data_IF_612033378773
#
_entry.id   IF_612033378773
#
_cell.length_a   1.000
_cell.length_b   1.000
_cell.length_c   1.000
_cell.angle_alpha   90.00
_cell.angle_beta   90.00
_cell.angle_gamma   90.00
#
_symmetry.space_group_name_H-M   'P 1'
#
loop_
_entity.id
_entity.type
_entity.pdbx_description
1 polymer ?
#
# COMPACT_ATOMS: atom_id res chain seq x y z
N UNK A 1 68.59 8.94 -4.44
CA UNK A 1 67.85 8.41 -3.00
C UNK A 1 66.45 9.10 -3.48
N UNK A 2 65.33 8.02 -3.59
CA UNK A 2 64.03 8.42 -4.02
C UNK A 2 63.42 8.96 -2.43
N UNK A 3 62.76 10.09 -2.47
CA UNK A 3 61.48 10.69 -1.78
C UNK A 3 60.20 10.22 -2.12
N UNK A 4 59.48 9.18 -1.09
CA UNK A 4 58.59 8.95 -1.68
C UNK A 4 57.30 10.30 -1.04
N UNK A 5 56.34 10.21 -1.77
CA UNK A 5 55.52 11.35 -1.95
C UNK A 5 54.26 10.86 -1.45
N UNK A 6 54.13 10.91 -0.06
CA UNK A 6 53.14 10.26 0.56
C UNK A 6 52.04 11.00 -0.27
N UNK A 7 51.29 9.99 -0.84
CA UNK A 7 49.59 9.94 -0.72
C UNK A 7 48.96 9.86 0.31
N UNK A 8 48.70 10.78 1.02
CA UNK A 8 47.91 11.43 2.37
C UNK A 8 46.44 10.25 1.88
N UNK A 9 45.91 9.27 2.33
CA UNK A 9 44.90 8.23 2.06
C UNK A 9 43.55 8.81 3.30
N UNK A 10 42.81 10.16 1.88
CA UNK A 10 41.64 10.09 2.74
C UNK A 10 40.53 9.72 3.48
N UNK A 11 40.73 9.60 4.49
CA UNK A 11 40.30 8.87 5.26
C UNK A 11 38.72 9.70 5.98
N UNK A 12 37.41 9.45 5.31
CA UNK A 12 36.02 9.78 5.61
C UNK A 12 35.60 8.72 6.57
N UNK A 13 35.54 9.13 7.88
CA UNK A 13 35.15 8.59 8.85
C UNK A 13 33.08 8.66 8.84
N UNK A 14 32.58 8.16 8.24
CA UNK A 14 31.08 8.47 8.16
C UNK A 14 30.36 7.98 9.85
N UNK A 15 29.66 8.42 10.52
CA UNK A 15 28.95 7.82 11.72
C UNK A 15 27.52 7.86 11.02
N UNK A 16 27.39 6.39 10.79
CA UNK A 16 25.58 6.18 10.78
C UNK A 16 24.95 5.27 11.77
N UNK A 17 23.85 6.07 12.57
CA UNK A 17 23.14 5.18 13.29
C UNK A 17 22.53 4.01 12.90
N UNK A 18 21.80 3.30 13.69
CA UNK A 18 21.08 1.94 13.38
C UNK A 18 20.05 2.09 12.73
N UNK A 19 19.22 3.14 13.50
CA UNK A 19 18.15 3.75 12.77
C UNK A 19 18.57 4.29 10.97
N UNK A 20 19.32 5.10 10.76
CA UNK A 20 19.68 5.66 9.36
C UNK A 20 20.05 4.42 8.71
N UNK A 21 20.48 3.34 8.92
CA UNK A 21 20.99 2.29 8.10
C UNK A 21 19.78 1.12 7.77
N UNK A 22 18.15 1.16 9.24
CA UNK A 22 17.27 0.62 8.66
C UNK A 22 16.96 1.26 7.27
N UNK A 23 16.48 2.66 7.82
CA UNK A 23 15.86 3.81 6.49
C UNK A 23 16.57 3.25 5.37
N UNK A 24 18.08 3.42 5.00
CA UNK A 24 18.69 2.67 3.67
C UNK A 24 18.44 1.81 3.34
N UNK A 25 18.23 0.43 4.07
CA UNK A 25 17.50 -0.66 3.69
C UNK A 25 16.46 -0.63 3.56
N UNK A 26 15.04 0.09 4.32
CA UNK A 26 13.82 0.42 3.64
C UNK A 26 14.20 1.01 2.08
N UNK A 27 14.30 1.98 2.07
CA UNK A 27 14.86 3.05 0.69
C UNK A 27 14.86 2.09 0.00
N UNK A 28 16.24 1.28 -0.18
CA UNK A 28 16.73 0.38 -1.02
C UNK A 28 15.55 -0.77 -1.26
N UNK A 29 15.01 -1.48 -0.51
CA UNK A 29 13.70 -2.84 -0.80
C UNK A 29 12.65 -1.80 -1.72
N UNK A 30 12.26 -0.70 -1.06
CA UNK A 30 11.27 -0.07 -1.84
C UNK A 30 11.49 0.04 -3.33
N UNK A 31 12.93 0.98 -3.53
CA UNK A 31 13.28 1.23 -4.70
C UNK A 31 13.26 0.11 -5.92
N UNK A 32 13.33 -1.22 -5.07
CA UNK A 32 13.84 -2.45 -5.86
C UNK A 32 12.22 -3.17 -6.24
N UNK A 33 11.25 -2.62 -5.48
CA UNK A 33 10.33 -3.37 -5.44
C UNK A 33 9.74 -4.78 -4.68
N UNK A 34 11.03 -4.42 -3.59
CA UNK A 34 11.35 -6.13 -2.99
C UNK A 34 10.48 -6.14 -1.37
N UNK A 35 9.10 -5.80 -1.97
CA UNK A 35 8.09 -4.98 -0.58
C UNK A 35 7.62 -6.11 0.05
N UNK A 36 8.01 -7.73 0.15
CA UNK A 36 8.25 -8.95 1.28
C UNK A 36 9.12 -8.46 2.21
N UNK A 37 10.15 -8.12 1.56
CA UNK A 37 11.30 -8.17 2.59
C UNK A 37 11.51 -6.47 3.78
N UNK A 38 10.49 -5.65 2.84
CA UNK A 38 10.61 -4.20 3.06
C UNK A 38 9.79 -4.33 4.24
N UNK A 39 8.46 -4.70 4.07
CA UNK A 39 7.53 -4.99 5.18
C UNK A 39 8.33 -6.12 6.40
N UNK A 40 8.67 -6.99 6.28
CA UNK A 40 9.80 -8.09 7.23
C UNK A 40 10.25 -6.72 8.07
N UNK A 41 11.17 -6.01 7.29
CA UNK A 41 12.11 -5.09 8.31
C UNK A 41 11.43 -4.47 8.89
N UNK A 42 10.17 -3.65 8.57
CA UNK A 42 9.42 -2.60 9.05
C UNK A 42 8.80 -3.52 10.59
N UNK A 43 8.32 -4.35 10.36
CA UNK A 43 7.86 -5.09 11.56
C UNK A 43 8.54 -5.86 12.36
N UNK A 44 10.00 -6.35 12.15
CA UNK A 44 10.90 -6.66 13.22
C UNK A 44 11.46 -5.14 13.81
N UNK A 45 11.78 -4.35 12.91
CA UNK A 45 12.00 -2.68 13.82
C UNK A 45 11.76 -1.83 14.38
N UNK A 46 9.74 -2.28 14.14
CA UNK A 46 9.36 -0.88 14.06
C UNK A 46 9.45 0.55 13.44
N UNK A 47 10.56 0.28 12.15
CA UNK A 47 11.05 1.65 11.97
C UNK A 47 10.34 1.69 10.58
N UNK A 48 9.53 2.86 10.08
CA UNK A 48 9.12 2.79 8.56
C UNK A 48 9.37 4.23 8.45
N UNK A 49 9.36 3.89 6.84
CA UNK A 49 9.69 5.35 6.00
C UNK A 49 8.35 6.24 5.48
N UNK A 50 8.38 7.28 5.89
CA UNK A 50 7.73 8.27 6.10
C UNK A 50 6.94 9.15 7.58
N UNK A 51 6.78 10.30 7.18
CA UNK A 51 5.90 10.32 8.50
C UNK A 51 4.70 10.74 8.26
N UNK A 52 3.69 9.44 9.09
CA UNK A 52 2.47 8.88 8.99
C UNK A 52 2.05 9.69 9.94
N UNK A 53 0.93 9.94 10.51
CA UNK A 53 -0.31 10.00 11.50
C UNK A 53 -0.09 8.84 11.78
N UNK A 54 -1.32 8.08 13.10
CA UNK A 54 -1.34 7.04 13.90
C UNK A 54 -2.49 6.34 12.74
N UNK A 55 -3.52 7.63 12.22
CA UNK A 55 -4.95 7.24 12.05
C UNK A 55 -4.15 6.72 9.97
N UNK A 56 -3.19 6.89 9.76
CA UNK A 56 -2.77 6.71 8.55
C UNK A 56 -2.06 5.44 8.62
N UNK A 57 -1.16 5.07 9.81
CA UNK A 57 -0.83 4.09 10.31
C UNK A 57 -1.45 2.32 10.07
N UNK A 58 -2.79 2.66 10.70
CA UNK A 58 -3.73 2.26 10.85
C UNK A 58 -4.38 1.79 9.52
N UNK A 59 -4.35 2.94 8.79
CA UNK A 59 -5.19 2.80 7.46
C UNK A 59 -4.18 1.94 7.01
N UNK A 60 -2.85 1.97 6.42
CA UNK A 60 -2.02 1.14 6.18
C UNK A 60 -2.11 -0.23 6.68
N UNK A 61 -2.20 -0.50 7.93
CA UNK A 61 -1.77 -1.64 8.41
C UNK A 61 -3.58 -2.42 7.83
N UNK A 62 -4.36 -1.73 7.91
CA UNK A 62 -5.47 -2.54 7.56
C UNK A 62 -5.77 -2.74 5.79
N UNK A 63 -4.84 -2.09 5.17
CA UNK A 63 -4.53 -2.40 3.49
C UNK A 63 -3.50 -3.76 3.38
N UNK A 64 -2.52 -3.23 4.30
CA UNK A 64 -1.32 -4.37 4.39
C UNK A 64 -1.61 -6.09 4.57
N UNK A 65 -2.68 -6.10 5.64
CA UNK A 65 -3.16 -7.13 5.86
C UNK A 65 -4.39 -7.54 5.03
N UNK A 66 -4.73 -6.56 4.10
CA UNK A 66 -6.18 -7.21 2.87
C UNK A 66 -7.44 -7.11 3.53
N UNK A 67 -7.65 -6.28 4.69
CA UNK A 67 -8.94 -6.11 5.87
C UNK A 67 -9.63 -5.11 4.81
N UNK A 68 -10.18 -5.70 3.86
CA UNK A 68 -10.72 -4.57 2.50
C UNK A 68 -12.14 -4.04 3.07
N UNK A 69 -12.63 -4.82 3.91
CA UNK A 69 -13.97 -4.57 4.10
C UNK A 69 -13.67 -3.53 5.36
N UNK A 70 -12.97 -3.76 6.60
CA UNK A 70 -12.11 -2.68 7.25
C UNK A 70 -11.52 -1.39 7.03
N UNK A 71 -11.03 -1.44 5.91
CA UNK A 71 -10.48 -0.34 5.41
C UNK A 71 -11.37 0.59 4.55
N UNK A 72 -13.07 -0.19 3.68
CA UNK A 72 -14.08 0.77 3.39
C UNK A 72 -14.91 0.70 4.44
N UNK A 73 -14.80 0.51 5.95
CA UNK A 73 -15.63 0.91 7.54
C UNK A 73 -14.65 2.10 7.64
N UNK A 74 -13.17 1.73 8.05
CA UNK A 74 -12.99 2.82 8.72
C UNK A 74 -12.67 4.30 7.74
N UNK A 75 -13.06 4.36 6.74
CA UNK A 75 -13.57 5.53 6.00
C UNK A 75 -14.44 6.56 5.71
N UNK A 76 -15.79 5.62 6.69
CA UNK A 76 -16.88 6.07 6.42
C UNK A 76 -17.25 7.48 6.70
N UNK A 77 -16.34 8.33 8.46
CA UNK A 77 -16.44 9.14 8.66
C UNK A 77 -16.11 10.39 8.00
N UNK A 78 -15.19 10.02 6.98
CA UNK A 78 -14.83 11.00 5.94
C UNK A 78 -15.26 11.61 4.86
N UNK A 79 -16.41 10.76 4.52
CA UNK A 79 -17.79 10.73 3.57
C UNK A 79 -19.06 12.22 3.32
N UNK A 80 -18.79 11.96 4.83
CA UNK A 80 -19.02 13.36 4.89
C UNK A 80 -18.77 14.94 4.55
N UNK A 81 -17.17 14.50 4.63
CA UNK A 81 -16.81 15.66 4.17
C UNK A 81 -16.94 15.86 2.91
N UNK A 82 -17.61 17.36 2.45
CA UNK A 82 -17.61 17.18 0.45
C UNK A 82 -16.55 17.52 0.05
N UNK A 83 -15.29 17.90 0.55
CA UNK A 83 -14.03 17.55 -0.39
C UNK A 83 -13.34 16.49 -0.67
N UNK A 84 -13.49 15.30 -0.09
CA UNK A 84 -13.35 13.83 0.10
C UNK A 84 -13.92 13.21 -1.05
N UNK A 85 -12.98 12.84 -1.87
CA UNK A 85 -13.26 12.00 -2.84
C UNK A 85 -13.33 10.78 -2.55
N UNK A 86 -14.79 10.45 -1.89
CA UNK A 86 -15.03 8.92 -1.73
C UNK A 86 -14.67 8.11 -2.31
N UNK A 87 -15.93 8.29 -3.71
CA UNK A 87 -16.07 7.76 -4.56
C UNK A 87 -14.37 7.11 -5.00
N UNK A 88 -13.14 7.57 -5.65
CA UNK A 88 -12.38 7.71 -5.54
C UNK A 88 -11.21 6.55 -5.00
N UNK A 89 -11.73 6.69 -4.11
CA UNK A 89 -11.35 5.80 -2.13
C UNK A 89 -11.67 4.53 -2.63
N UNK A 90 -13.16 4.11 -2.65
CA UNK A 90 -13.42 3.56 -2.61
C UNK A 90 -12.94 2.33 -4.18
N UNK A 91 -13.32 2.81 -5.50
CA UNK A 91 -13.19 2.34 -6.36
C UNK A 91 -11.61 1.53 -6.47
N UNK A 92 -10.31 2.65 -5.87
CA UNK A 92 -8.97 1.65 -6.11
C UNK A 92 -8.82 0.85 -4.89
N UNK A 93 -9.12 1.05 -3.20
CA UNK A 93 -9.53 -0.46 -3.05
C UNK A 93 -10.39 -1.81 -3.37
N UNK A 94 -11.05 -1.41 -4.30
CA UNK A 94 -12.15 -2.38 -4.55
C UNK A 94 -11.36 -2.95 -5.93
N UNK A 95 -10.21 -2.31 -6.59
CA UNK A 95 -9.53 -2.70 -7.77
C UNK A 95 -8.50 -3.38 -7.14
N UNK A 96 -7.93 -2.87 -6.30
CA UNK A 96 -6.67 -4.13 -5.29
C UNK A 96 -7.72 -4.95 -4.57
N UNK A 97 -8.39 -5.47 -4.39
CA UNK A 97 -8.90 -6.18 -4.02
C UNK A 97 -9.18 -7.19 -4.97
N UNK A 98 -9.90 -6.78 -5.69
CA UNK A 98 -9.95 -7.43 -7.45
C UNK A 98 -9.49 -8.06 -8.13
N UNK A 99 -7.87 -7.13 -8.06
CA UNK A 99 -6.72 -8.36 -8.77
C UNK A 99 -6.22 -9.04 -7.86
N UNK A 100 -6.48 -9.52 -6.70
CA UNK A 100 -5.90 -10.07 -5.49
C UNK A 100 -6.76 -11.25 -5.70
N UNK A 101 -8.26 -11.51 -6.07
CA UNK A 101 -9.60 -12.64 -6.07
C UNK A 101 -8.72 -13.08 -7.44
N UNK A 102 -8.35 -12.56 -8.77
CA UNK A 102 -7.89 -12.51 -9.57
C UNK A 102 -6.81 -13.62 -9.60
N UNK A 103 -5.61 -13.11 -8.85
CA UNK A 103 -4.70 -13.71 -8.63
C UNK A 103 -4.55 -14.98 -7.64
N UNK A 104 -5.45 -15.13 -7.10
CA UNK A 104 -5.46 -15.95 -5.64
C UNK A 104 -5.94 -17.31 -6.91
N UNK A 105 -7.47 -16.75 -7.55
CA UNK A 105 -7.95 -18.02 -8.31
C UNK A 105 -6.69 -18.74 -8.83
N UNK A 106 -5.75 -17.62 -9.53
CA UNK A 106 -5.13 -18.44 -10.86
C UNK A 106 -3.84 -19.12 -9.99
N UNK A 107 -3.11 -18.87 -9.35
CA UNK A 107 -1.86 -19.39 -8.52
C UNK A 107 -2.31 -20.42 -7.54
N UNK A 108 -3.68 -20.35 -6.74
CA UNK A 108 -4.15 -21.40 -6.21
C UNK A 108 -4.68 -22.00 -7.42
N UNK A 109 -3.98 -23.40 -7.64
CA UNK A 109 -4.88 -24.37 -8.68
C UNK A 109 -5.79 -25.53 -7.15
N UNK A 110 -5.77 -24.49 -6.41
CA UNK A 110 -7.35 -24.63 -5.09
C UNK A 110 -8.42 -24.42 -6.04
N UNK A 111 -9.27 -25.40 -5.68
CA UNK A 111 -11.08 -25.15 -5.68
C UNK A 111 -11.57 -23.90 -4.37
N UNK A 112 -10.93 -23.14 -4.71
CA UNK A 112 -11.48 -22.28 -3.83
C UNK A 112 -12.57 -21.75 -4.15
N UNK A 113 -13.58 -21.67 -3.48
CA UNK A 113 -15.13 -21.88 -3.70
C UNK A 113 -15.63 -20.99 -4.12
N UNK A 114 -14.69 -19.99 -4.30
CA UNK A 114 -14.67 -18.81 -5.21
C UNK A 114 -15.23 -18.60 -6.93
N UNK A 115 -16.44 -19.04 -6.71
CA UNK A 115 -16.73 -19.10 -8.55
C UNK A 115 -16.59 -18.15 -9.43
N UNK A 116 -16.39 -18.39 -10.70
CA UNK A 116 -16.15 -17.16 -11.74
C UNK A 116 -17.50 -16.50 -10.99
N UNK A 117 -18.45 -16.64 -11.18
CA UNK A 117 -19.77 -16.08 -10.88
C UNK A 117 -19.56 -15.15 -9.96
N UNK A 118 -19.12 -15.09 -8.77
CA UNK A 118 -18.76 -14.46 -7.79
C UNK A 118 -17.87 -13.07 -7.83
N UNK A 119 -17.19 -13.70 -8.88
CA UNK A 119 -15.93 -12.47 -9.31
C UNK A 119 -16.82 -11.45 -10.26
N UNK A 120 -17.08 -12.27 -11.45
CA UNK A 120 -17.80 -11.44 -12.02
C UNK A 120 -18.91 -10.59 -11.40
N UNK A 121 -19.54 -10.59 -10.18
CA UNK A 121 -20.82 -9.83 -9.69
C UNK A 121 -19.61 -9.41 -8.67
N UNK A 122 -18.83 -9.19 -7.91
CA UNK A 122 -17.90 -8.05 -7.87
C UNK A 122 -16.99 -7.43 -8.37
N UNK A 123 -17.06 -7.53 -9.79
CA UNK A 123 -16.74 -6.69 -10.75
C UNK A 123 -18.09 -5.54 -10.97
N UNK A 124 -18.85 -6.39 -11.16
CA UNK A 124 -20.29 -5.46 -11.65
C UNK A 124 -20.20 -4.58 -10.14
N UNK A 125 -20.72 -5.12 -9.16
CA UNK A 125 -20.70 -4.35 -8.04
C UNK A 125 -19.46 -3.15 -7.63
N UNK A 126 -18.30 -3.64 -8.45
CA UNK A 126 -17.39 -2.08 -8.25
C UNK A 126 -17.66 -0.74 -9.60
N UNK A 127 -18.65 -1.45 -10.25
CA UNK A 127 -18.56 -1.10 -11.55
C UNK A 127 -19.03 0.88 -11.44
N UNK A 128 -20.02 1.53 -10.35
CA UNK A 128 -20.51 2.42 -10.00
C UNK A 128 -19.64 3.26 -9.40
N UNK A 129 -18.48 2.78 -8.74
CA UNK A 129 -17.18 3.49 -8.50
C UNK A 129 -15.97 3.84 -9.60
N UNK A 130 -16.16 2.53 -10.64
CA UNK A 130 -15.30 3.26 -11.84
C UNK A 130 -15.18 4.71 -12.11
N UNK A 131 -14.58 5.83 -12.64
CA UNK A 131 -14.26 6.96 -12.62
C UNK A 131 -14.39 7.09 -14.32
N UNK A 132 -14.73 5.88 -15.12
CA UNK A 132 -15.22 6.21 -16.32
C UNK A 132 -15.22 4.62 -16.97
N UNK A 133 -15.75 4.56 -17.65
CA UNK A 133 -16.21 2.80 -18.38
C UNK A 133 -14.82 2.08 -19.44
N UNK A 134 -13.72 3.12 -19.62
CA UNK A 134 -12.54 2.32 -20.17
C UNK A 134 -11.42 1.88 -18.89
N UNK A 135 -11.47 2.60 -17.64
CA UNK A 135 -11.06 1.83 -16.73
C UNK A 135 -11.84 0.11 -15.90
N UNK A 136 -13.41 0.63 -16.66
CA UNK A 136 -14.21 -0.71 -16.03
C UNK A 136 -13.81 -1.41 -17.17
N UNK A 137 -13.47 -1.68 -18.38
CA UNK A 137 -13.69 -2.66 -19.22
C UNK A 137 -11.79 -2.97 -19.12
N UNK A 138 -11.21 -1.90 -18.78
CA UNK A 138 -9.83 -2.86 -18.65
C UNK A 138 -10.04 -3.62 -17.55
N UNK A 139 -10.89 -3.47 -16.50
CA UNK A 139 -10.89 -5.19 -14.96
C UNK A 139 -11.49 -6.04 -16.18
N UNK A 140 -12.62 -5.81 -16.60
CA UNK A 140 -13.24 -6.67 -17.66
C UNK A 140 -12.69 -8.25 -18.60
N UNK A 141 -11.59 -6.90 -18.99
CA UNK A 141 -10.88 -7.65 -20.30
C UNK A 141 -9.90 -8.89 -18.96
N UNK A 142 -9.48 -8.23 -17.81
CA UNK A 142 -8.55 -9.30 -16.93
C UNK A 142 -9.28 -10.91 -16.43
N UNK A 143 -10.75 -10.49 -16.51
CA UNK A 143 -11.34 -11.93 -16.40
C UNK A 143 -11.77 -12.91 -17.68
N UNK A 144 -10.54 -12.76 -18.69
CA UNK A 144 -10.54 -13.67 -20.16
C UNK A 144 -9.07 -13.97 -19.95
N UNK A 145 -8.16 -13.58 -19.22
CA UNK A 145 -6.66 -14.23 -19.27
C UNK A 145 -6.77 -15.38 -17.99
N UNK A 146 -5.93 -16.36 -18.98
CA UNK A 146 -5.89 -17.53 -17.77
C UNK A 146 -4.79 -17.42 -16.66
N UNK A 147 -3.87 -16.19 -16.47
CA UNK A 147 -3.64 -15.82 -15.55
C UNK A 147 -3.38 -13.96 -15.54
N UNK A 148 -3.27 -13.82 -14.48
CA UNK A 148 -2.88 -12.25 -14.58
C UNK A 148 -1.65 -11.78 -14.73
N UNK A 149 -0.56 -12.74 -14.57
CA UNK A 149 0.95 -12.00 -15.10
C UNK A 149 0.95 -12.07 -16.64
N UNK A 150 -0.06 -12.59 -17.38
CA UNK A 150 -0.26 -12.77 -19.03
C UNK A 150 -0.43 -11.39 -19.43
N UNK A 151 -0.94 -10.09 -18.71
CA UNK A 151 -1.10 -8.78 -19.13
C UNK A 151 0.31 -8.47 -18.51
N UNK A 152 1.03 -7.37 -19.53
CA UNK A 152 2.03 -6.72 -19.36
C UNK A 152 1.91 -5.88 -18.26
N UNK A 153 1.06 -5.23 -17.85
CA UNK A 153 1.22 -4.22 -16.13
C UNK A 153 1.01 -5.06 -14.95
N UNK A 154 0.50 -6.30 -15.16
CA UNK A 154 0.88 -7.16 -13.92
C UNK A 154 1.68 -8.39 -13.77
N UNK A 155 2.80 -8.03 -14.86
CA UNK A 155 3.84 -9.81 -14.95
C UNK A 155 4.22 -9.86 -13.96
N UNK A 156 4.78 -9.12 -12.89
CA UNK A 156 5.49 -9.13 -11.73
C UNK A 156 4.40 -8.87 -10.61
N UNK A 157 3.14 -8.88 -10.27
CA UNK A 157 2.28 -8.48 -10.16
C UNK A 157 2.05 -9.64 -8.67
N UNK A 158 2.24 -9.51 -7.34
CA UNK A 158 2.03 -9.83 -6.64
C UNK A 158 0.77 -9.53 -5.11
N UNK A 159 0.16 -10.32 -4.48
CA UNK A 159 -0.85 -9.56 -3.81
C UNK A 159 0.02 -8.86 -2.32
N UNK A 160 0.82 -9.37 -2.52
CA UNK A 160 2.16 -8.12 -1.42
C UNK A 160 2.39 -6.89 -1.72
N UNK A 161 2.82 -6.90 -2.96
CA UNK A 161 2.98 -5.90 -4.32
C UNK A 161 1.93 -4.76 -4.17
N UNK A 162 0.86 -5.30 -4.44
CA UNK A 162 -0.34 -4.79 -5.06
C UNK A 162 -1.11 -4.49 -3.69
N UNK A 163 -0.97 -4.66 -2.35
CA UNK A 163 -1.47 -3.53 -1.08
C UNK A 163 -0.90 -2.53 -0.92
N UNK A 164 0.35 -2.51 -0.85
CA UNK A 164 1.66 -1.50 -0.91
C UNK A 164 1.84 -0.30 -1.93
N UNK A 165 0.85 -1.00 -2.91
CA UNK A 165 0.52 0.30 -3.98
C UNK A 165 -0.82 0.63 -4.12
N UNK A 166 -1.63 -0.22 -3.46
CA UNK A 166 -2.79 0.70 -2.66
C UNK A 166 -3.11 1.36 -1.98
N UNK A 167 -2.05 1.47 -1.17
CA UNK A 167 -1.76 2.18 0.20
C UNK A 167 -1.30 3.51 -0.58
N UNK A 168 -0.20 3.20 -1.53
CA UNK A 168 0.33 5.10 -1.71
C UNK A 168 -0.54 5.22 -2.61
N UNK A 169 -1.61 4.56 -3.95
CA UNK A 169 -2.60 5.34 -4.42
C UNK A 169 -3.55 6.13 -3.73
N UNK A 170 -4.00 5.47 -2.29
CA UNK A 170 -5.31 6.10 -1.48
C UNK A 170 -4.49 6.75 -0.31
N UNK A 171 -3.40 6.65 -0.14
CA UNK A 171 -2.83 7.80 0.90
C UNK A 171 -2.68 9.55 0.16
N UNK A 172 -2.44 9.81 -1.15
CA UNK A 172 -2.77 11.66 -1.27
C UNK A 172 -4.34 11.47 -1.04
N UNK A 173 -5.10 10.86 -1.27
CA UNK A 173 -6.67 11.28 -1.38
C UNK A 173 -6.76 11.47 0.73
N UNK A 174 -5.96 11.06 1.60
CA UNK A 174 -6.68 10.80 2.77
C UNK A 174 -5.87 11.32 3.77
N UNK A 175 -4.51 11.86 3.41
CA UNK A 175 -3.23 11.96 4.55
C UNK A 175 -3.93 13.37 4.89
N UNK A 176 -4.06 14.50 4.22
CA UNK A 176 -4.83 15.71 4.87
C UNK A 176 -6.35 15.56 6.14
N UNK A 177 -6.97 14.60 5.44
CA UNK A 177 -8.24 14.41 6.85
C UNK A 177 -7.75 13.59 7.56
N UNK A 178 -6.77 12.49 7.86
CA UNK A 178 -6.46 12.16 8.60
C UNK A 178 -4.94 12.11 9.63
N UNK A 179 -4.46 13.76 8.72
CA UNK A 179 -3.51 14.30 9.61
C UNK A 179 -3.70 15.51 10.67
N UNK A 180 -5.14 15.78 10.43
CA UNK A 180 -5.87 16.44 11.44
C UNK A 180 -6.34 15.50 12.48
N UNK A 181 -5.52 15.48 13.76
CA UNK A 181 -5.87 15.82 14.90
C UNK A 181 -6.40 17.11 15.12
N UNK A 182 -7.44 17.51 15.36
CA UNK A 182 -8.59 18.06 15.95
C UNK A 182 -8.14 18.64 17.23
N UNK A 183 -7.09 19.11 17.67
CA UNK A 183 -7.39 19.71 19.06
C UNK A 183 -8.41 19.80 19.87
N UNK A 184 -9.45 18.69 19.97
CA UNK A 184 -10.89 18.93 20.80
C UNK A 184 -10.96 17.54 21.88
N UNK A 185 -9.96 17.93 22.41
CA UNK A 185 -10.12 17.09 23.87
C UNK A 185 -10.41 18.53 24.88
N UNK A 186 -11.62 18.50 25.70
CA UNK A 186 -11.83 19.16 26.36
C UNK A 186 -11.54 18.42 27.69
N UNK A 187 -10.39 18.96 28.17
CA UNK A 187 -10.38 18.33 29.81
C UNK A 187 -10.67 17.09 30.16
N UNK A 188 -9.70 16.46 30.39
CA UNK A 188 -9.53 15.30 31.79
C UNK A 188 -7.76 15.83 31.96
N UNK A 189 -7.93 16.50 33.48
CA UNK A 189 -6.75 16.34 33.90
C UNK A 189 -6.37 14.32 34.29
N UNK A 190 -5.26 14.31 34.30
CA UNK A 190 -4.94 13.37 35.49
C UNK A 190 -3.17 13.60 36.11
N UNK A 191 -3.08 14.28 37.28
CA UNK A 191 -2.14 14.61 37.95
C UNK A 191 -1.52 13.08 38.54
N UNK A 192 0.00 12.98 38.84
CA UNK A 192 1.03 12.01 38.74
C UNK A 192 1.04 10.70 38.67
#
# INVERSE_FOLDING_TARGET
MSTTNGNSDLRVNISLSERDAVKLILDFLQQRELHISMLDVERETGIINGSYSEDILFLRQLILDGQWDDVIDFIQPLKTIDSFNAKQFIYIVLKYQFLELLCLKTEAQIENDLSAEQIVKFLNDLRPFAPNEQEYKKLSFLLTLKRLQDHTDYRNWNPSAGRVQCFYEVFPLVHRFLQVRTNNFPGYYLFT
#
